data_IF_832185456036
#
_entry.id   IF_832185456036
#
_cell.length_a   1.000
_cell.length_b   1.000
_cell.length_c   1.000
_cell.angle_alpha   90.00
_cell.angle_beta   90.00
_cell.angle_gamma   90.00
#
_symmetry.space_group_name_H-M   'P 1'
#
loop_
_entity.id
_entity.type
_entity.pdbx_description
1 polymer ?
#
# COMPACT_ATOMS: atom_id res chain seq x y z
N UNK A 1 -12.89 4.24 -62.17
CA UNK A 1 -13.49 3.86 -60.80
C UNK A 1 -11.83 3.59 -60.12
N UNK A 2 -11.18 3.59 -59.11
CA UNK A 2 -10.70 3.14 -58.68
C UNK A 2 -11.29 2.13 -58.03
N UNK A 3 -10.16 0.82 -58.28
CA UNK A 3 -10.09 -0.53 -57.63
C UNK A 3 -10.32 -0.46 -56.01
N UNK A 4 -11.10 -0.77 -55.11
CA UNK A 4 -11.24 -0.69 -53.79
C UNK A 4 -9.83 -1.56 -53.91
N UNK A 5 -8.90 -1.17 -52.52
CA UNK A 5 -7.80 -1.78 -51.99
C UNK A 5 -8.05 -3.50 -52.16
N UNK A 6 -7.50 -4.13 -52.37
CA UNK A 6 -7.42 -5.65 -52.11
C UNK A 6 -7.03 -5.86 -50.60
N UNK A 7 -7.76 -6.39 -49.58
CA UNK A 7 -7.78 -6.69 -48.76
C UNK A 7 -6.98 -7.85 -48.56
N UNK A 8 -5.13 -7.44 -48.28
CA UNK A 8 -4.39 -7.98 -48.02
C UNK A 8 -5.06 -9.39 -46.89
N UNK A 9 -4.97 -11.03 -47.11
CA UNK A 9 -5.09 -11.97 -46.72
C UNK A 9 -3.92 -11.82 -45.93
N UNK A 10 -4.45 -11.40 -44.43
CA UNK A 10 -3.21 -11.79 -43.43
C UNK A 10 -2.87 -13.07 -43.15
N UNK A 11 -1.71 -13.04 -43.61
CA UNK A 11 -1.57 -14.93 -43.09
C UNK A 11 -2.00 -15.55 -42.03
N UNK A 12 -3.16 -15.94 -41.75
CA UNK A 12 -3.07 -16.11 -39.96
C UNK A 12 -2.42 -17.65 -39.67
N UNK A 13 -1.19 -17.66 -39.70
CA UNK A 13 -0.22 -18.60 -39.04
C UNK A 13 -1.28 -19.63 -38.00
N UNK A 14 -1.90 -20.60 -38.52
CA UNK A 14 -2.76 -20.98 -37.19
C UNK A 14 -2.08 -21.65 -36.17
N UNK A 15 -0.27 -22.06 -36.07
CA UNK A 15 0.44 -22.83 -35.11
C UNK A 15 1.03 -21.91 -34.70
N UNK A 16 1.31 -20.45 -35.00
CA UNK A 16 2.00 -19.37 -34.27
C UNK A 16 0.99 -18.84 -33.15
N UNK A 17 -0.50 -19.22 -33.47
CA UNK A 17 -1.47 -18.89 -32.41
C UNK A 17 -1.65 -19.81 -31.46
N UNK A 18 -1.29 -21.13 -32.34
CA UNK A 18 -2.04 -22.25 -31.13
C UNK A 18 -0.64 -22.25 -30.18
N UNK A 19 0.93 -21.90 -30.59
CA UNK A 19 1.89 -22.18 -30.02
C UNK A 19 1.50 -20.93 -28.95
N UNK A 20 1.45 -19.59 -29.36
CA UNK A 20 1.25 -18.44 -28.07
C UNK A 20 0.10 -19.06 -27.50
N UNK A 21 -0.91 -19.29 -27.55
CA UNK A 21 -1.79 -19.89 -26.45
C UNK A 21 -1.18 -21.01 -25.46
N UNK A 22 -0.48 -22.10 -26.39
CA UNK A 22 0.14 -22.91 -25.54
C UNK A 22 0.97 -22.04 -23.92
N UNK A 23 1.93 -21.37 -24.65
CA UNK A 23 2.70 -20.78 -23.85
C UNK A 23 2.44 -19.52 -22.62
N UNK A 24 1.16 -19.34 -23.31
CA UNK A 24 0.35 -18.26 -22.61
C UNK A 24 -0.83 -19.12 -21.78
N UNK A 25 -1.40 -20.37 -21.95
CA UNK A 25 -1.70 -21.00 -20.44
C UNK A 25 -0.99 -21.51 -19.66
N UNK A 26 0.80 -22.02 -20.31
CA UNK A 26 1.55 -22.76 -19.81
C UNK A 26 2.51 -21.59 -18.96
N UNK A 27 2.38 -20.70 -18.97
CA UNK A 27 2.41 -19.55 -18.45
C UNK A 27 1.83 -19.09 -16.88
N UNK A 28 0.16 -18.97 -17.32
CA UNK A 28 -0.66 -19.37 -16.09
C UNK A 28 -0.89 -20.22 -15.49
N UNK A 29 -0.50 -21.92 -15.83
CA UNK A 29 -0.42 -22.98 -14.68
C UNK A 29 0.95 -22.97 -13.82
N UNK A 30 2.34 -22.19 -14.73
CA UNK A 30 3.41 -21.83 -13.86
C UNK A 30 3.57 -21.40 -12.97
N UNK A 31 2.40 -20.62 -13.35
CA UNK A 31 2.53 -19.45 -12.00
C UNK A 31 1.66 -20.10 -10.96
N UNK A 32 0.18 -20.25 -11.25
CA UNK A 32 -0.57 -20.98 -10.27
C UNK A 32 0.34 -21.95 -9.70
N UNK A 33 1.21 -22.84 -9.77
CA UNK A 33 1.56 -23.84 -9.96
C UNK A 33 3.32 -23.85 -8.70
N UNK A 34 3.40 -22.29 -8.53
CA UNK A 34 4.59 -21.69 -8.04
C UNK A 34 3.94 -20.70 -7.24
N UNK A 35 2.66 -20.23 -6.70
CA UNK A 35 1.90 -19.81 -6.18
C UNK A 35 1.64 -20.38 -4.96
N UNK A 36 1.17 -22.17 -5.57
CA UNK A 36 0.54 -23.26 -4.81
C UNK A 36 2.21 -24.09 -3.69
N UNK A 37 3.15 -23.86 -4.74
CA UNK A 37 4.35 -24.12 -4.34
C UNK A 37 4.88 -23.08 -3.01
N UNK A 38 4.84 -22.17 -3.26
CA UNK A 38 4.83 -21.23 -1.89
C UNK A 38 4.17 -21.60 -1.21
N UNK A 39 3.10 -21.27 -1.07
CA UNK A 39 1.92 -21.93 0.29
C UNK A 39 2.68 -22.96 0.78
N UNK A 40 2.91 -23.97 0.02
CA UNK A 40 3.15 -25.23 0.50
C UNK A 40 4.31 -25.07 1.15
N UNK A 41 5.97 -24.75 0.82
CA UNK A 41 6.61 -24.42 1.23
C UNK A 41 6.69 -23.63 2.35
N UNK A 42 5.68 -22.69 2.64
CA UNK A 42 5.60 -21.59 4.01
C UNK A 42 4.75 -22.85 5.35
N UNK A 43 4.14 -23.87 4.75
CA UNK A 43 3.48 -24.80 5.97
C UNK A 43 4.68 -25.72 6.08
N UNK A 44 5.53 -25.86 5.57
CA UNK A 44 6.51 -27.14 5.63
C UNK A 44 7.14 -26.46 6.43
N UNK A 45 8.21 -25.23 6.81
CA UNK A 45 8.67 -24.33 6.95
C UNK A 45 7.93 -23.63 8.46
N UNK A 46 7.16 -23.64 8.23
CA UNK A 46 6.21 -23.35 9.69
C UNK A 46 6.13 -24.43 10.93
N UNK A 47 5.81 -25.79 9.82
CA UNK A 47 5.55 -26.86 10.86
C UNK A 47 6.08 -27.11 11.83
N UNK A 48 7.58 -27.13 12.52
CA UNK A 48 8.06 -27.15 13.41
C UNK A 48 7.98 -26.01 14.25
N UNK A 49 7.50 -24.89 14.06
CA UNK A 49 7.22 -23.72 15.23
C UNK A 49 5.82 -24.07 15.28
N UNK A 50 5.05 -24.86 14.79
CA UNK A 50 3.38 -24.79 15.14
C UNK A 50 3.51 -25.88 15.95
N UNK A 51 4.40 -27.04 15.96
CA UNK A 51 4.21 -28.31 16.69
C UNK A 51 4.81 -27.54 18.11
N UNK A 52 5.88 -26.52 18.50
CA UNK A 52 6.56 -26.04 19.46
C UNK A 52 5.77 -25.13 20.41
N UNK A 53 5.15 -24.29 19.31
CA UNK A 53 4.48 -23.18 20.21
C UNK A 53 2.46 -23.10 20.11
N UNK A 54 2.36 -24.00 19.30
CA UNK A 54 1.34 -24.70 19.03
C UNK A 54 -0.26 -22.87 19.06
N UNK A 55 -1.30 -23.75 19.04
CA UNK A 55 -2.42 -21.81 18.98
C UNK A 55 -1.91 -21.26 20.16
N UNK A 56 -1.33 -21.21 20.97
CA UNK A 56 -1.33 -20.48 22.21
C UNK A 56 -0.22 -19.09 21.38
N UNK A 57 0.48 -19.55 20.63
CA UNK A 57 1.72 -18.90 19.62
C UNK A 57 0.79 -17.53 19.44
N UNK A 58 -0.85 -17.26 18.99
CA UNK A 58 -1.13 -16.49 18.79
C UNK A 58 -1.67 -14.80 19.56
N UNK A 59 -1.88 -15.62 20.75
CA UNK A 59 -2.56 -14.99 22.25
C UNK A 59 -1.34 -14.92 23.06
N UNK A 60 0.27 -15.43 22.49
CA UNK A 60 1.12 -15.27 23.83
C UNK A 60 2.24 -13.82 23.53
N UNK A 61 2.31 -12.86 24.14
CA UNK A 61 3.14 -11.63 24.13
C UNK A 61 4.90 -11.60 24.50
N UNK A 62 4.81 -13.00 25.20
CA UNK A 62 5.92 -13.33 25.60
C UNK A 62 7.11 -13.73 24.51
N UNK A 63 8.40 -12.34 24.49
CA UNK A 63 9.39 -13.06 23.57
C UNK A 63 10.99 -12.87 24.25
N UNK A 64 11.28 -14.15 24.56
CA UNK A 64 12.35 -14.39 25.44
C UNK A 64 13.41 -15.39 24.44
N UNK A 65 14.16 -14.77 23.88
CA UNK A 65 14.84 -15.87 22.80
C UNK A 65 16.09 -16.56 23.51
N UNK A 66 16.33 -16.32 25.05
CA UNK A 66 16.74 -16.99 25.54
C UNK A 66 16.87 -18.24 26.24
N UNK A 67 15.30 -18.07 26.56
CA UNK A 67 14.82 -19.44 26.60
C UNK A 67 14.04 -19.66 25.74
N UNK A 68 13.78 -19.69 24.47
CA UNK A 68 13.63 -20.00 23.25
C UNK A 68 12.23 -19.83 23.50
N UNK A 69 11.48 -18.92 24.06
CA UNK A 69 9.79 -18.91 23.98
C UNK A 69 9.25 -17.54 22.80
N UNK A 70 9.10 -17.61 22.12
CA UNK A 70 8.67 -16.83 21.36
C UNK A 70 6.76 -17.12 21.34
N UNK A 71 6.70 -15.74 21.50
CA UNK A 71 4.94 -15.19 21.16
C UNK A 71 4.83 -14.42 19.85
N UNK A 72 3.19 -14.83 18.98
CA UNK A 72 3.56 -13.95 17.97
C UNK A 72 2.31 -13.05 18.09
N UNK A 73 1.59 -12.53 19.23
CA UNK A 73 0.97 -11.55 19.47
C UNK A 73 1.62 -10.21 19.17
N UNK A 74 2.47 -9.63 19.08
CA UNK A 74 3.20 -8.50 19.13
C UNK A 74 3.53 -8.06 17.71
N UNK A 75 4.01 -9.04 17.12
CA UNK A 75 4.00 -9.20 16.05
C UNK A 75 2.73 -8.89 15.32
N UNK A 76 2.06 -9.44 15.03
CA UNK A 76 0.84 -9.60 14.76
C UNK A 76 -0.08 -8.08 14.92
N UNK A 77 0.03 -7.79 16.31
CA UNK A 77 -0.54 -6.38 16.51
C UNK A 77 0.17 -5.17 15.60
N UNK A 78 1.32 -5.43 15.70
CA UNK A 78 2.09 -4.14 15.86
C UNK A 78 1.95 -4.24 13.72
N UNK A 79 2.09 -5.28 13.37
CA UNK A 79 1.63 -5.09 11.92
C UNK A 79 0.30 -4.63 11.37
N UNK A 80 -0.57 -4.81 12.18
CA UNK A 80 -2.11 -4.85 11.66
C UNK A 80 -2.33 -3.18 12.08
N UNK A 81 -1.69 -2.26 13.27
CA UNK A 81 -1.62 -1.25 13.78
C UNK A 81 -0.97 -0.36 12.90
N UNK A 82 0.39 -0.86 12.43
CA UNK A 82 0.94 -0.24 11.92
C UNK A 82 0.45 0.53 10.17
N UNK A 83 -0.22 -0.94 9.80
CA UNK A 83 -0.77 -0.90 8.45
C UNK A 83 -2.39 -0.30 8.32
N UNK A 84 -3.11 -0.27 9.82
CA UNK A 84 -4.33 0.67 10.27
C UNK A 84 -3.92 2.37 9.86
N UNK A 85 -2.96 2.46 10.65
CA UNK A 85 -2.37 3.97 10.90
C UNK A 85 -2.21 4.39 9.43
N UNK A 86 -1.22 3.50 8.53
CA UNK A 86 -0.42 3.42 7.36
C UNK A 86 -1.60 4.39 6.38
N UNK A 87 -2.93 3.51 6.30
CA UNK A 87 -4.33 3.17 5.68
C UNK A 87 -4.87 4.56 5.73
N UNK A 88 -5.12 4.83 7.31
CA UNK A 88 -5.75 6.20 7.52
C UNK A 88 -5.34 7.56 6.85
N UNK A 89 -3.71 7.25 6.89
CA UNK A 89 -3.14 8.33 6.12
C UNK A 89 -3.07 8.30 4.44
N UNK A 90 -2.88 7.27 4.11
CA UNK A 90 -2.22 7.05 2.84
C UNK A 90 -3.67 7.28 1.99
N UNK A 91 -4.79 6.71 2.60
CA UNK A 91 -5.74 6.68 1.60
C UNK A 91 -6.42 8.14 1.19
N UNK A 92 -7.07 8.86 2.32
CA UNK A 92 -7.16 10.26 1.90
C UNK A 92 -6.28 11.19 1.03
N UNK A 93 -4.68 11.17 1.46
CA UNK A 93 -3.51 11.51 0.67
C UNK A 93 -3.68 11.35 -0.79
N UNK A 94 -3.86 9.85 -0.96
CA UNK A 94 -3.64 9.44 -2.21
C UNK A 94 -4.83 9.64 -3.12
N UNK A 95 -6.10 9.89 -2.50
CA UNK A 95 -7.53 10.36 -3.14
C UNK A 95 -7.03 11.74 -3.14
N UNK A 96 -6.53 12.70 -2.43
CA UNK A 96 -6.33 13.96 -3.21
C UNK A 96 -5.67 14.31 -4.45
N UNK A 97 -4.61 13.44 -3.93
CA UNK A 97 -3.41 13.33 -5.06
C UNK A 97 -3.80 12.89 -6.72
N UNK A 98 -4.80 11.63 -6.86
CA UNK A 98 -5.40 11.46 -7.78
C UNK A 98 -6.64 12.16 -8.18
N UNK A 99 -6.87 12.69 -7.63
CA UNK A 99 -8.32 14.05 -7.94
C UNK A 99 -7.44 14.88 -8.49
N UNK A 100 -6.10 15.49 -7.90
CA UNK A 100 -5.94 16.73 -8.47
C UNK A 100 -5.08 16.49 -9.80
N UNK A 101 -4.36 15.42 -10.18
CA UNK A 101 -4.05 14.85 -10.92
C UNK A 101 -4.94 14.82 -12.18
N UNK A 102 -6.12 14.21 -11.88
CA UNK A 102 -7.15 13.59 -13.18
C UNK A 102 -8.29 14.64 -13.34
N UNK A 103 -8.37 16.32 -12.59
CA UNK A 103 -9.54 17.20 -12.63
C UNK A 103 -8.96 18.19 -12.37
N UNK A 104 -7.79 18.10 -11.74
CA UNK A 104 -7.49 20.02 -11.47
C UNK A 104 -6.10 20.00 -11.89
N UNK A 105 -5.41 19.34 -12.38
CA UNK A 105 -3.36 19.46 -13.01
C UNK A 105 -3.82 20.51 -14.16
N UNK A 106 -3.07 21.40 -14.32
CA UNK A 106 -2.84 21.68 -15.68
C UNK A 106 -2.25 20.68 -16.65
N UNK A 107 -2.20 20.59 -17.70
CA UNK A 107 -1.92 19.71 -18.87
C UNK A 107 -0.30 19.27 -18.86
N UNK A 108 0.23 20.38 -18.63
CA UNK A 108 2.29 20.36 -18.25
C UNK A 108 2.27 20.24 -17.31
N UNK A 109 1.62 19.63 -16.06
CA UNK A 109 1.75 19.58 -15.07
C UNK A 109 1.92 17.93 -14.33
N UNK A 110 0.83 17.11 -15.59
CA UNK A 110 0.01 16.08 -14.62
C UNK A 110 1.29 15.04 -15.56
N UNK A 111 1.91 15.08 -16.59
CA UNK A 111 3.21 14.39 -17.07
C UNK A 111 4.13 13.84 -15.85
N UNK A 112 4.87 15.68 -15.04
CA UNK A 112 5.67 15.30 -14.21
C UNK A 112 5.56 15.16 -13.29
N UNK A 113 4.28 15.26 -12.63
CA UNK A 113 3.74 15.25 -11.24
C UNK A 113 3.83 13.09 -11.17
N UNK A 114 3.32 13.20 -12.53
CA UNK A 114 2.66 11.48 -12.66
C UNK A 114 4.21 10.58 -12.62
N UNK A 115 5.07 11.34 -13.24
CA UNK A 115 6.65 10.54 -13.30
C UNK A 115 7.17 10.66 -11.51
N UNK A 116 7.09 11.54 -10.87
CA UNK A 116 7.31 11.71 -9.51
C UNK A 116 7.04 11.13 -8.93
N UNK A 117 5.72 10.90 -8.82
CA UNK A 117 5.19 9.60 -8.33
C UNK A 117 5.41 8.32 -8.35
N UNK A 118 5.69 7.80 -9.73
CA UNK A 118 5.85 6.76 -10.25
C UNK A 118 7.15 6.48 -9.66
N UNK A 119 8.28 7.24 -9.70
CA UNK A 119 9.62 7.58 -9.04
C UNK A 119 9.67 7.01 -7.71
N UNK A 120 8.91 7.82 -7.08
CA UNK A 120 8.81 7.64 -5.75
C UNK A 120 8.20 6.12 -5.58
N UNK A 121 7.42 5.52 -5.65
CA UNK A 121 7.01 3.98 -5.30
C UNK A 121 8.57 3.06 -5.69
N UNK A 122 9.32 3.32 -6.77
CA UNK A 122 10.53 2.67 -6.90
C UNK A 122 11.55 3.18 -6.40
N UNK A 123 11.54 4.17 -5.12
CA UNK A 123 12.55 3.74 -4.00
C UNK A 123 12.54 2.91 -2.91
N UNK A 124 13.93 2.04 -2.72
CA UNK A 124 14.05 0.78 -1.80
C UNK A 124 13.37 1.04 -0.58
N UNK A 125 12.56 0.10 0.00
CA UNK A 125 11.81 -0.15 1.05
C UNK A 125 13.04 0.10 2.45
N UNK A 126 14.31 -0.12 2.33
CA UNK A 126 15.29 -0.15 3.30
C UNK A 126 15.66 1.47 3.48
N UNK A 127 15.61 2.38 1.85
CA UNK A 127 16.27 3.61 2.31
C UNK A 127 14.85 4.26 2.92
N UNK A 128 13.84 4.04 3.34
CA UNK A 128 13.01 4.64 4.04
C UNK A 128 12.94 4.42 5.62
N UNK A 129 13.34 2.77 5.54
CA UNK A 129 13.38 2.92 6.89
C UNK A 129 14.59 2.94 7.85
N UNK A 130 15.78 3.49 6.73
CA UNK A 130 16.89 4.35 7.28
C UNK A 130 16.85 5.49 7.60
N UNK A 131 15.77 6.56 6.81
CA UNK A 131 15.80 7.72 6.59
C UNK A 131 14.83 7.75 7.51
N UNK A 132 13.75 7.09 7.89
CA UNK A 132 12.98 6.76 9.07
C UNK A 132 13.50 6.88 10.40
N UNK A 133 14.86 6.07 10.71
CA UNK A 133 15.38 6.24 11.95
C UNK A 133 16.31 6.68 12.29
N UNK A 134 17.20 7.65 11.19
CA UNK A 134 18.24 8.19 11.09
C UNK A 134 17.66 10.14 11.27
N UNK A 135 16.60 10.16 10.29
CA UNK A 135 15.85 11.66 10.16
C UNK A 135 14.50 12.09 10.71
N UNK A 136 14.15 11.03 10.00
CA UNK A 136 12.18 11.52 10.50
C UNK A 136 11.98 10.67 12.19
N UNK A 137 12.47 9.82 12.94
CA UNK A 137 12.54 10.05 14.20
C UNK A 137 12.95 10.64 15.37
N UNK A 138 13.72 11.22 15.23
CA UNK A 138 14.19 12.60 15.81
C UNK A 138 13.51 13.73 15.84
N UNK A 139 12.84 14.37 14.40
CA UNK A 139 12.09 15.08 14.18
C UNK A 139 10.88 14.97 14.98
N UNK A 140 10.04 13.60 14.59
CA UNK A 140 8.87 13.58 15.40
C UNK A 140 8.73 13.42 16.81
N UNK A 141 9.89 12.77 17.43
CA UNK A 141 10.24 12.96 18.90
C UNK A 141 10.34 14.48 19.52
N UNK A 142 11.02 15.33 18.58
CA UNK A 142 10.86 16.69 19.03
C UNK A 142 9.97 17.95 18.71
N UNK A 143 9.10 17.42 17.68
CA UNK A 143 8.23 18.46 17.15
C UNK A 143 6.98 17.75 17.18
N UNK A 144 6.98 16.50 17.80
CA UNK A 144 5.61 15.80 17.82
C UNK A 144 5.16 15.07 18.66
N UNK A 145 5.99 14.51 19.42
CA UNK A 145 5.59 13.40 20.45
C UNK A 145 5.89 14.03 21.51
N UNK A 146 7.42 15.33 22.17
CA UNK A 146 7.33 16.12 23.24
C UNK A 146 6.09 16.83 23.28
N UNK A 147 5.67 17.53 22.46
CA UNK A 147 4.45 18.46 22.30
C UNK A 147 3.21 17.74 22.82
N UNK A 148 2.94 16.53 22.30
CA UNK A 148 1.90 15.78 22.56
C UNK A 148 2.08 15.07 23.84
N UNK A 149 2.98 14.65 24.34
CA UNK A 149 3.41 13.84 25.59
C UNK A 149 2.91 14.97 26.46
N UNK A 150 3.85 16.52 26.49
CA UNK A 150 3.33 17.52 27.15
C UNK A 150 1.48 17.93 27.27
N UNK A 151 0.80 18.31 26.23
CA UNK A 151 -0.28 18.55 26.21
C UNK A 151 -1.57 17.36 26.85
N UNK A 152 -1.18 16.11 26.76
CA UNK A 152 -1.82 14.78 27.13
C UNK A 152 -1.75 14.56 28.83
N UNK A 153 -0.62 15.30 29.00
CA UNK A 153 0.07 14.50 30.76
C UNK A 153 -1.06 14.91 31.65
N UNK A 154 -1.91 14.05 32.55
CA UNK A 154 -2.90 13.62 33.26
C UNK A 154 -4.27 13.66 32.52
N UNK A 155 -4.14 13.04 30.66
CA UNK A 155 -5.66 12.68 30.58
C UNK A 155 -5.36 10.86 30.69
N UNK A 156 -6.43 10.00 31.47
CA UNK A 156 -6.54 8.69 31.02
C UNK A 156 -7.25 8.51 30.03
N UNK A 157 -6.19 6.81 29.96
CA UNK A 157 -5.99 6.64 28.36
C UNK A 157 -5.60 7.36 27.17
N UNK A 158 -5.48 8.35 27.08
CA UNK A 158 -4.64 9.37 26.40
C UNK A 158 -3.21 9.42 26.37
N UNK A 159 -2.96 9.35 27.99
CA UNK A 159 -1.18 9.39 28.76
C UNK A 159 -0.49 8.07 27.98
N UNK A 160 -2.14 6.74 28.24
CA UNK A 160 -1.52 5.69 27.82
C UNK A 160 -0.75 4.79 26.16
N UNK A 161 -1.50 5.85 25.45
CA UNK A 161 -0.97 5.82 24.03
C UNK A 161 -0.06 6.94 23.67
N UNK A 162 0.56 7.71 24.13
CA UNK A 162 1.43 8.95 24.13
C UNK A 162 2.60 8.79 24.98
N UNK A 163 2.19 7.94 26.08
CA UNK A 163 3.52 6.95 26.90
C UNK A 163 4.66 6.70 26.20
N UNK A 164 5.43 6.08 26.65
CA UNK A 164 6.39 5.64 25.76
C UNK A 164 7.71 6.29 25.77
N UNK A 165 8.79 5.76 26.39
CA UNK A 165 10.33 6.13 25.94
C UNK A 165 10.05 7.11 24.63
N UNK A 166 10.35 8.83 24.83
CA UNK A 166 10.52 9.35 23.45
C UNK A 166 11.63 9.41 22.71
N UNK A 167 12.23 8.10 22.20
CA UNK A 167 13.00 7.83 21.06
C UNK A 167 12.61 7.63 19.87
N UNK A 168 10.98 8.59 19.35
CA UNK A 168 10.66 8.53 18.27
C UNK A 168 10.49 7.30 17.06
N UNK A 169 11.09 6.25 17.66
CA UNK A 169 10.81 4.88 17.82
C UNK A 169 9.58 4.05 18.23
N UNK A 170 8.39 3.42 17.27
CA UNK A 170 7.11 3.51 17.86
C UNK A 170 6.25 3.11 16.88
N UNK A 171 5.32 2.79 17.28
CA UNK A 171 3.88 2.31 15.90
C UNK A 171 3.82 3.25 15.36
N UNK A 172 3.63 4.54 15.73
CA UNK A 172 3.31 5.50 15.38
C UNK A 172 4.06 6.57 13.76
N UNK A 173 5.27 6.09 14.33
CA UNK A 173 6.50 6.69 13.29
C UNK A 173 6.11 5.38 12.55
N UNK A 174 6.94 4.53 12.26
CA UNK A 174 6.95 3.48 11.51
C UNK A 174 5.19 3.18 10.92
N UNK A 175 4.05 3.31 11.06
CA UNK A 175 2.58 3.48 10.99
C UNK A 175 3.00 5.04 9.65
N UNK A 176 2.93 5.80 9.65
CA UNK A 176 3.91 7.54 8.90
C UNK A 176 4.39 7.07 8.38
N UNK A 177 5.89 6.93 8.27
CA UNK A 177 6.61 6.25 7.31
C UNK A 177 6.54 5.39 6.22
N UNK A 178 5.51 4.35 6.91
CA UNK A 178 4.86 3.32 5.83
C UNK A 178 3.93 3.69 5.45
N UNK A 179 2.61 5.29 5.78
CA UNK A 179 2.21 5.73 5.06
C UNK A 179 2.94 6.48 3.74
N UNK A 180 4.07 6.99 3.85
CA UNK A 180 4.48 7.80 3.15
C UNK A 180 4.83 7.08 2.11
N UNK A 181 5.26 5.35 2.08
CA UNK A 181 5.95 4.88 1.31
C UNK A 181 4.50 3.91 0.20
N UNK A 182 3.58 4.19 0.74
CA UNK A 182 2.32 3.25 0.22
C UNK A 182 1.49 4.71 -0.68
N UNK A 183 1.75 5.80 0.23
CA UNK A 183 0.93 6.71 -0.73
C UNK A 183 0.51 6.83 -2.64
N UNK A 184 2.39 6.83 -2.93
CA UNK A 184 2.75 6.87 -4.14
C UNK A 184 1.81 5.66 -5.24
N UNK A 185 1.98 4.52 -4.44
CA UNK A 185 1.11 3.22 -5.20
C UNK A 185 -0.18 3.41 -5.38
N UNK A 186 -0.75 3.70 -3.86
CA UNK A 186 -2.51 3.86 -4.41
C UNK A 186 -2.57 5.15 -5.03
N UNK A 187 -1.95 6.38 -4.81
CA UNK A 187 -2.45 7.30 -5.71
C UNK A 187 -1.95 7.10 -7.26
N UNK A 188 -1.26 6.69 -7.83
CA UNK A 188 -1.25 6.02 -9.10
C UNK A 188 -2.46 4.96 -9.45
N UNK A 189 -2.57 4.31 -8.74
CA UNK A 189 -3.59 3.72 -9.20
C UNK A 189 -5.08 3.92 -9.44
N UNK A 190 -5.37 4.83 -8.16
CA UNK A 190 -6.47 5.85 -7.86
C UNK A 190 -6.30 6.40 -9.20
N UNK A 191 -5.76 7.46 -9.86
CA UNK A 191 -5.48 8.51 -10.99
C UNK A 191 -5.91 7.47 -12.09
N UNK A 192 -5.16 6.15 -12.03
CA UNK A 192 -5.47 5.19 -13.22
C UNK A 192 -6.84 5.04 -13.93
N UNK A 193 -7.31 4.18 -12.63
CA UNK A 193 -8.85 4.20 -12.19
C UNK A 193 -9.81 5.38 -12.46
N UNK A 194 -9.78 6.57 -12.40
CA UNK A 194 -10.35 7.98 -12.33
C UNK A 194 -10.25 7.95 -13.71
N UNK A 195 -8.97 7.70 -14.89
CA UNK A 195 -9.41 8.35 -16.27
C UNK A 195 -10.04 7.14 -16.92
N UNK A 196 -10.34 6.19 -16.57
CA UNK A 196 -11.18 5.29 -16.74
C UNK A 196 -12.60 5.87 -16.97
N UNK A 197 -13.31 6.44 -16.55
CA UNK A 197 -14.35 7.32 -16.30
C UNK A 197 -14.56 8.05 -17.48
N UNK A 198 -15.53 7.63 -18.44
CA UNK A 198 -15.96 8.24 -19.83
C UNK A 198 -15.81 9.50 -19.36
N UNK A 199 -15.44 10.49 -20.17
CA UNK A 199 -15.37 12.21 -20.55
C UNK A 199 -16.56 12.57 -20.33
N UNK A 200 -17.62 11.61 -21.63
CA UNK A 200 -18.93 12.50 -21.89
C UNK A 200 -20.01 12.39 -20.65
N UNK A 201 -19.47 11.42 -19.24
CA UNK A 201 -20.36 11.39 -17.61
C UNK A 201 -20.06 12.60 -17.25
N UNK A 202 -18.55 13.17 -16.82
CA UNK A 202 -17.57 14.31 -16.78
C UNK A 202 -18.49 15.17 -17.18
N UNK A 203 -17.98 15.77 -18.32
CA UNK A 203 -18.75 16.56 -19.44
C UNK A 203 -20.77 17.27 -19.07
N UNK A 204 -20.78 16.21 -19.39
CA UNK A 204 -22.31 16.46 -19.01
C UNK A 204 -22.97 16.60 -17.71
N UNK A 205 -22.25 16.41 -16.81
CA UNK A 205 -22.42 16.50 -15.03
C UNK A 205 -21.88 18.46 -15.28
N UNK A 206 -20.40 18.48 -15.56
CA UNK A 206 -19.95 20.08 -16.05
C UNK A 206 -21.22 20.86 -16.40
N UNK A 207 -21.97 20.43 -17.87
CA UNK A 207 -23.24 20.95 -18.13
C UNK A 207 -24.06 21.32 -17.36
N UNK A 208 -24.25 20.75 -16.30
CA UNK A 208 -25.46 20.44 -15.43
C UNK A 208 -25.15 21.68 -14.42
N UNK A 209 -23.75 21.84 -14.57
CA UNK A 209 -23.69 23.35 -13.70
C UNK A 209 -22.73 22.50 -12.28
N UNK A 210 -22.34 21.26 -12.61
CA UNK A 210 -21.73 20.51 -11.40
C UNK A 210 -20.20 21.26 -11.08
N UNK A 211 -20.05 21.48 -9.67
CA UNK A 211 -18.65 21.76 -9.35
C UNK A 211 -17.73 20.31 -9.61
N UNK A 212 -16.49 20.45 -9.45
CA UNK A 212 -15.77 19.31 -9.64
C UNK A 212 -15.43 18.68 -8.69
N UNK A 213 -15.66 18.95 -7.23
CA UNK A 213 -16.16 17.94 -6.06
C UNK A 213 -17.69 17.21 -5.98
N UNK A 214 -18.45 17.66 -7.13
CA UNK A 214 -19.32 17.14 -7.46
C UNK A 214 -19.46 16.32 -8.39
N UNK A 215 -18.72 16.49 -9.52
CA UNK A 215 -18.24 15.28 -10.90
C UNK A 215 -17.76 14.61 -9.74
N UNK A 216 -16.30 14.40 -9.04
CA UNK A 216 -15.88 13.42 -8.31
C UNK A 216 -16.32 12.94 -7.54
N UNK A 217 -17.62 13.01 -6.41
CA UNK A 217 -18.39 12.68 -5.74
C UNK A 217 -19.07 11.87 -5.85
N UNK A 218 -19.96 12.66 -7.19
CA UNK A 218 -21.55 11.77 -7.50
C UNK A 218 -21.06 11.06 -8.79
N UNK A 219 -20.19 11.31 -9.67
CA UNK A 219 -20.05 10.75 -11.06
C UNK A 219 -18.63 9.82 -10.96
N UNK A 220 -17.48 10.13 -10.59
CA UNK A 220 -15.95 9.69 -10.64
C UNK A 220 -15.92 8.31 -10.13
N UNK A 221 -16.30 8.66 -8.29
CA UNK A 221 -16.38 8.11 -7.39
C UNK A 221 -16.94 6.83 -7.19
N UNK A 222 -18.13 7.00 -7.76
CA UNK A 222 -19.09 5.55 -7.54
C UNK A 222 -19.21 4.87 -9.27
N UNK A 223 -18.67 5.34 -9.95
CA UNK A 223 -18.32 4.72 -11.65
C UNK A 223 -16.85 3.71 -11.33
N UNK A 224 -16.37 4.60 -10.39
CA UNK A 224 -14.81 3.95 -10.03
C UNK A 224 -14.31 3.09 -8.94
N UNK A 225 -15.47 2.54 -7.92
CA UNK A 225 -15.38 2.16 -6.50
C UNK A 225 -14.64 0.72 -6.68
N UNK A 226 -15.28 0.07 -7.46
CA UNK A 226 -13.98 -0.97 -7.49
C UNK A 226 -12.72 -0.83 -7.50
N UNK A 227 -12.59 0.11 -8.63
CA UNK A 227 -10.96 0.50 -9.07
C UNK A 227 -10.64 1.10 -7.45
N UNK A 228 -11.09 2.40 -6.95
CA UNK A 228 -10.27 2.34 -5.82
C UNK A 228 -10.10 1.58 -4.65
N UNK A 229 -11.03 0.86 -4.29
CA UNK A 229 -11.35 -0.46 -3.43
C UNK A 229 -9.65 -1.37 -3.40
N UNK A 230 -9.77 -1.52 -4.75
CA UNK A 230 -8.53 -2.57 -5.86
C UNK A 230 -7.57 -1.54 -5.34
N UNK A 231 -7.15 -0.33 -5.78
CA UNK A 231 -6.02 0.41 -5.15
C UNK A 231 -5.55 0.36 -3.92
N UNK A 232 -6.43 0.19 -2.91
CA UNK A 232 -6.50 0.59 -1.50
C UNK A 232 -6.17 -0.85 -0.96
N UNK A 233 -6.51 -1.65 -1.28
CA UNK A 233 -6.32 -3.19 -1.09
C UNK A 233 -4.81 -3.91 -1.82
N UNK A 234 -3.83 -3.12 -2.58
CA UNK A 234 -3.05 -3.09 -2.91
C UNK A 234 -1.29 -2.29 -2.62
N UNK A 235 -1.96 -1.22 -2.18
CA UNK A 235 -1.69 -0.23 -0.89
C UNK A 235 -1.12 -0.85 0.73
N UNK A 236 -2.38 -2.04 1.00
CA UNK A 236 -2.66 -2.36 2.24
C UNK A 236 -1.63 -4.34 2.20
N UNK A 237 -2.23 -4.53 1.03
CA UNK A 237 -1.07 -5.86 0.67
C UNK A 237 0.36 -5.38 0.82
N UNK A 238 0.96 -4.78 0.12
CA UNK A 238 2.08 -3.78 0.14
C UNK A 238 2.77 -3.51 1.86
N UNK A 239 1.72 -2.89 2.32
CA UNK A 239 1.81 -2.23 4.11
C UNK A 239 1.80 -3.78 4.72
N UNK A 240 1.41 -4.70 4.98
CA UNK A 240 1.41 -5.69 5.40
C UNK A 240 2.54 -6.67 4.90
N UNK A 241 3.14 -6.55 4.09
CA UNK A 241 4.33 -7.52 3.48
C UNK A 241 5.61 -6.25 3.48
N UNK A 242 5.51 -5.58 4.32
CA UNK A 242 6.90 -4.42 4.51
C UNK A 242 7.35 -4.71 6.08
N UNK A 243 8.25 -5.30 5.93
CA UNK A 243 9.04 -5.91 7.08
C UNK A 243 10.14 -5.22 7.57
N UNK A 244 11.04 -4.60 6.91
CA UNK A 244 12.36 -4.09 6.85
C UNK A 244 12.60 -2.91 7.33
N UNK A 245 11.30 -1.53 6.49
CA UNK A 245 11.12 -0.31 6.87
C UNK A 245 10.59 -0.66 8.30
N UNK A 246 9.44 -1.59 8.99
CA UNK A 246 8.87 -1.20 10.06
C UNK A 246 9.90 -1.77 11.42
N UNK A 247 10.86 -2.96 10.81
CA UNK A 247 11.72 -3.32 11.64
C UNK A 247 12.87 -2.64 12.12
N UNK A 248 13.51 -1.51 10.92
CA UNK A 248 14.24 -0.73 11.36
C UNK A 248 13.84 0.73 12.52
N UNK A 249 12.37 0.78 11.95
CA UNK A 249 11.74 2.43 12.84
C UNK A 249 11.07 1.77 14.50
N UNK A 250 11.07 0.30 14.19
CA UNK A 250 10.23 -0.15 15.58
C UNK A 250 11.55 -0.84 16.44
N UNK A 251 12.80 -0.77 15.84
CA UNK A 251 13.44 -1.19 16.90
C UNK A 251 14.11 -2.34 17.38
N UNK A 252 13.05 -3.67 16.57
CA UNK A 252 12.72 -4.95 17.37
C UNK A 252 12.96 -4.55 19.34
N UNK A 253 12.16 -3.93 19.44
CA UNK A 253 11.71 -3.90 20.85
C UNK A 253 10.22 -4.77 21.02
N UNK A 254 10.34 -5.78 21.82
CA UNK A 254 9.06 -6.67 21.94
C UNK A 254 8.82 -6.70 23.28
N UNK A 255 8.58 -5.06 23.81
CA UNK A 255 7.26 -4.55 25.03
C UNK A 255 6.53 -4.35 24.54
N UNK A 256 4.84 -4.47 25.30
CA UNK A 256 4.07 -3.62 24.84
C UNK A 256 3.89 -2.58 25.82
#
# INVERSE_FOLDING_TARGET
MPKPPSLDRRRVAPWADALFSLLAHGAAWLTLALLAGIIVSLFINAAPAIQQFGLPFLWTAQWDPVKEQFGGLVMIYGTVMTSLIALVIAVPVSFGIALFLTEMSPGWLKRPLGIAIELLAAVPSIVYGMWGLLVFSPILSAYVQQPLQKLFKGVPVLETFVSGAPVGIGLLSAGIILAIMIIPYIAAVMRDVFEVTPPMLKESAYGLGATTWEVVYRVVLPYTKAGVVGGVMLGLGRALGETMAVTFVIGNFNQL
#
